data_IF_862265462311
#
_entry.id   IF_862265462311
#
_cell.length_a   1.000
_cell.length_b   1.000
_cell.length_c   1.000
_cell.angle_alpha   90.00
_cell.angle_beta   90.00
_cell.angle_gamma   90.00
#
_symmetry.space_group_name_H-M   'P 1'
#
loop_
_entity.id
_entity.type
_entity.pdbx_description
1 polymer ?
#
# COMPACT_ATOMS: atom_id res chain seq x y z
N UNK A 1 0.97 -17.45 28.97
CA UNK A 1 1.64 -16.56 27.75
C UNK A 1 2.17 -15.16 28.63
N UNK A 2 2.77 -14.25 27.86
CA UNK A 2 3.84 -13.33 28.66
C UNK A 2 2.84 -12.02 29.20
N UNK A 3 3.16 -11.69 30.48
CA UNK A 3 2.81 -10.73 31.35
C UNK A 3 3.75 -9.35 30.89
N UNK A 4 2.17 -8.66 31.23
CA UNK A 4 2.74 -6.86 31.57
C UNK A 4 2.53 -6.63 32.77
N UNK A 5 4.06 -6.33 32.99
CA UNK A 5 3.89 -6.25 34.64
C UNK A 5 4.70 -4.55 34.56
N UNK A 6 4.21 -3.63 35.73
CA UNK A 6 4.00 -2.24 35.83
C UNK A 6 5.14 -2.64 36.98
N UNK A 7 6.39 -2.00 36.81
CA UNK A 7 7.35 -1.60 37.78
C UNK A 7 7.72 0.13 38.50
N UNK A 8 7.71 0.34 39.80
CA UNK A 8 7.96 1.36 40.45
C UNK A 8 8.01 2.87 39.78
N UNK A 9 6.35 3.43 39.51
CA UNK A 9 6.27 4.88 39.64
C UNK A 9 6.63 5.69 38.10
N UNK A 10 7.26 4.86 36.92
CA UNK A 10 7.61 4.71 35.74
C UNK A 10 7.38 3.90 34.90
N UNK A 11 6.41 4.39 33.84
CA UNK A 11 5.78 3.73 32.63
C UNK A 11 7.01 2.60 32.38
N UNK A 12 7.37 1.76 32.64
CA UNK A 12 8.46 0.96 32.09
C UNK A 12 7.18 -0.60 32.46
N UNK A 13 7.12 -1.10 31.30
CA UNK A 13 6.67 -2.08 30.84
C UNK A 13 7.56 -3.45 30.93
N UNK A 14 7.48 -4.28 32.05
CA UNK A 14 8.29 -5.27 31.75
C UNK A 14 7.86 -6.97 31.10
N UNK A 15 8.33 -7.48 30.10
CA UNK A 15 7.55 -8.42 29.60
C UNK A 15 8.31 -9.77 30.13
N UNK A 16 7.32 -10.71 31.08
CA UNK A 16 7.65 -11.53 31.66
C UNK A 16 6.75 -13.10 31.42
N UNK A 17 7.65 -14.15 31.36
CA UNK A 17 7.08 -15.58 30.78
C UNK A 17 6.54 -16.20 31.88
N UNK A 18 5.78 -16.74 31.61
CA UNK A 18 4.51 -17.57 32.84
C UNK A 18 4.20 -19.24 32.26
N UNK A 19 4.48 -19.81 33.15
CA UNK A 19 3.72 -21.46 32.80
C UNK A 19 2.48 -21.26 33.26
N UNK A 20 1.57 -20.19 33.44
CA UNK A 20 0.39 -20.37 33.55
C UNK A 20 -0.18 -20.21 32.48
N UNK A 21 -0.97 -21.07 32.09
CA UNK A 21 -1.63 -21.41 30.73
C UNK A 21 -2.56 -21.99 30.30
N UNK A 22 -3.04 -23.39 31.26
CA UNK A 22 -4.15 -24.44 31.27
C UNK A 22 -5.13 -23.38 32.00
N UNK A 23 -6.74 -23.48 30.84
CA UNK A 23 -8.12 -23.28 31.55
C UNK A 23 -8.92 -24.41 31.56
N UNK A 24 -9.98 -24.20 32.28
CA UNK A 24 -10.17 -24.88 33.04
C UNK A 24 -11.76 -24.63 32.06
N UNK A 25 -12.54 -25.70 31.35
CA UNK A 25 -14.09 -25.23 31.31
C UNK A 25 -14.77 -25.46 32.14
N UNK A 26 -15.54 -23.76 31.76
CA UNK A 26 -16.40 -24.13 32.72
C UNK A 26 -17.72 -25.24 32.56
N UNK A 27 -18.24 -25.36 33.81
CA UNK A 27 -19.23 -26.49 33.96
C UNK A 27 -19.14 -28.00 33.84
N UNK A 28 -17.40 -27.92 33.26
CA UNK A 28 -16.95 -29.28 33.48
C UNK A 28 -15.38 -29.59 34.28
N UNK A 29 -15.04 -30.79 35.02
CA UNK A 29 -13.54 -30.92 35.25
C UNK A 29 -12.67 -31.43 34.35
N UNK A 30 -12.98 -30.96 33.15
CA UNK A 30 -12.04 -30.74 32.08
C UNK A 30 -10.77 -29.67 32.47
N UNK A 31 -9.75 -29.80 32.07
CA UNK A 31 -8.39 -28.77 31.99
C UNK A 31 -7.90 -28.96 30.47
N UNK A 32 -7.93 -27.71 29.62
CA UNK A 32 -7.53 -27.59 28.74
C UNK A 32 -5.67 -27.08 28.58
N UNK A 33 -5.57 -27.83 28.46
CA UNK A 33 -3.17 -27.23 27.96
C UNK A 33 -3.20 -26.69 26.82
N UNK A 34 -2.08 -25.68 27.02
CA UNK A 34 -2.31 -24.86 25.81
C UNK A 34 -1.49 -25.71 24.93
N UNK A 35 -1.80 -25.77 23.59
CA UNK A 35 -1.92 -25.94 22.23
C UNK A 35 -1.39 -25.01 21.20
N UNK A 36 -0.38 -25.00 19.85
CA UNK A 36 -0.57 -24.41 19.21
C UNK A 36 -1.64 -24.55 18.03
N UNK A 37 -1.99 -23.74 17.70
CA UNK A 37 -3.27 -23.51 16.68
C UNK A 37 -3.02 -24.89 15.78
N UNK A 38 -4.29 -25.64 15.10
CA UNK A 38 -3.80 -26.68 14.83
C UNK A 38 -3.87 -28.12 16.10
N UNK A 39 -4.02 -27.87 17.14
CA UNK A 39 -3.48 -28.80 18.19
C UNK A 39 -2.92 -29.64 18.55
N UNK A 40 -1.66 -30.32 17.48
CA UNK A 40 -0.60 -30.83 17.29
C UNK A 40 0.17 -31.25 18.47
N UNK A 41 0.41 -29.67 18.83
CA UNK A 41 2.00 -29.96 19.80
C UNK A 41 1.83 -29.32 20.71
N UNK A 42 2.03 -29.54 22.30
CA UNK A 42 1.64 -28.56 22.95
C UNK A 42 3.36 -27.76 22.94
N UNK A 43 3.19 -26.58 23.61
CA UNK A 43 4.03 -25.63 23.75
C UNK A 43 4.86 -26.07 25.06
N UNK A 44 4.75 -26.79 25.69
CA UNK A 44 5.41 -26.82 27.29
C UNK A 44 6.63 -28.28 26.78
N UNK A 45 7.62 -27.83 27.39
CA UNK A 45 8.59 -29.26 27.53
C UNK A 45 9.70 -28.38 28.47
N UNK A 46 9.66 -27.76 29.55
CA UNK A 46 10.25 -27.48 30.40
C UNK A 46 11.97 -27.05 29.99
N UNK A 47 12.53 -26.91 28.75
CA UNK A 47 13.60 -26.12 28.15
C UNK A 47 13.37 -25.37 27.92
N UNK A 48 12.67 -24.77 27.42
CA UNK A 48 12.59 -23.24 26.41
C UNK A 48 11.05 -22.73 27.16
N UNK A 49 11.43 -21.33 26.97
CA UNK A 49 9.41 -20.18 27.31
C UNK A 49 8.61 -20.54 26.30
N UNK A 50 7.57 -20.86 26.81
CA UNK A 50 6.23 -20.84 25.39
C UNK A 50 6.44 -19.72 24.39
N UNK A 51 6.60 -18.64 24.79
CA UNK A 51 6.93 -17.59 23.48
C UNK A 51 8.16 -17.53 22.87
N UNK A 52 9.02 -18.43 23.12
CA UNK A 52 10.50 -18.74 22.19
C UNK A 52 9.64 -19.64 21.53
N UNK A 53 9.06 -20.40 22.03
CA UNK A 53 8.64 -21.95 21.37
C UNK A 53 7.22 -21.28 20.36
N UNK A 54 6.63 -20.70 20.74
CA UNK A 54 5.41 -20.10 19.88
C UNK A 54 5.81 -19.45 18.14
N UNK A 55 7.01 -18.09 18.62
CA UNK A 55 7.98 -17.57 17.84
C UNK A 55 8.64 -18.84 16.96
N UNK A 56 9.29 -19.64 17.17
CA UNK A 56 9.74 -20.61 16.41
C UNK A 56 8.90 -21.24 15.73
N UNK A 57 7.05 -22.29 16.12
CA UNK A 57 6.32 -22.86 15.33
C UNK A 57 6.01 -21.80 14.61
N UNK A 58 5.48 -20.60 14.79
CA UNK A 58 4.69 -19.53 14.09
C UNK A 58 5.75 -19.42 12.20
N UNK A 59 7.29 -19.20 12.61
CA UNK A 59 7.41 -19.47 11.37
C UNK A 59 8.44 -20.60 11.03
N UNK A 60 7.99 -22.04 11.54
CA UNK A 60 8.29 -23.17 11.49
C UNK A 60 7.68 -23.64 9.81
N UNK A 61 8.65 -24.20 9.14
CA UNK A 61 7.82 -25.06 7.68
C UNK A 61 6.81 -26.24 7.86
N UNK A 62 6.55 -26.45 9.10
CA UNK A 62 5.37 -27.31 9.71
C UNK A 62 4.29 -26.66 10.17
N UNK A 63 3.82 -25.41 9.78
CA UNK A 63 2.68 -24.19 10.34
C UNK A 63 2.78 -24.06 8.70
N UNK A 64 1.08 -24.57 8.12
CA UNK A 64 0.94 -23.93 7.00
C UNK A 64 0.37 -22.59 6.83
N UNK A 65 -0.54 -22.26 7.74
CA UNK A 65 -1.07 -21.06 8.18
C UNK A 65 -0.11 -19.83 7.81
N UNK A 66 1.12 -19.93 8.26
CA UNK A 66 2.03 -18.27 8.16
C UNK A 66 2.12 -18.36 6.63
N UNK A 67 2.58 -19.56 5.60
CA UNK A 67 3.07 -19.00 4.29
C UNK A 67 1.32 -18.69 3.42
N UNK A 68 0.55 -19.18 4.01
CA UNK A 68 -0.60 -19.02 3.36
C UNK A 68 -1.50 -17.05 3.08
N UNK A 69 -1.11 -17.06 5.00
CA UNK A 69 -1.41 -16.01 5.44
C UNK A 69 -0.29 -14.66 4.90
N UNK A 70 0.77 -15.25 4.90
CA UNK A 70 2.17 -14.06 4.05
C UNK A 70 0.97 -13.88 2.49
N UNK A 71 1.45 -14.81 2.11
CA UNK A 71 0.78 -14.57 0.60
C UNK A 71 -0.52 -14.49 0.11
N UNK A 72 -1.52 -14.46 0.99
CA UNK A 72 -2.32 -13.93 0.59
C UNK A 72 -2.61 -12.14 0.67
N UNK A 73 -1.84 -11.85 2.29
CA UNK A 73 -1.36 -10.03 2.61
C UNK A 73 -1.02 -9.67 1.57
N UNK A 74 0.26 -10.27 0.75
CA UNK A 74 1.33 -9.78 -0.42
C UNK A 74 0.44 -9.59 -1.48
N UNK A 75 -0.42 -10.85 -1.85
CA UNK A 75 -1.07 -10.85 -3.23
C UNK A 75 -2.27 -9.24 -3.03
N UNK A 76 -2.72 -9.24 -1.72
CA UNK A 76 -3.83 -8.46 -1.21
C UNK A 76 -3.39 -6.86 -1.66
N UNK A 77 -2.13 -6.64 -1.25
CA UNK A 77 -1.13 -5.41 -1.45
C UNK A 77 -1.29 -5.16 -2.85
N UNK A 78 -0.67 -6.21 -3.80
CA UNK A 78 -0.44 -6.23 -5.08
C UNK A 78 -1.69 -5.95 -5.80
N UNK A 79 -2.97 -7.16 -5.70
CA UNK A 79 -3.86 -6.94 -6.62
C UNK A 79 -5.11 -6.17 -6.04
N UNK A 80 -4.76 -5.78 -4.76
CA UNK A 80 -5.91 -4.85 -4.05
C UNK A 80 -7.04 -5.46 -3.29
N UNK A 81 -6.90 -7.12 -3.56
CA UNK A 81 -7.91 -7.79 -2.87
C UNK A 81 -6.95 -9.02 -2.50
N UNK A 82 -7.26 -9.53 -1.19
CA UNK A 82 -6.90 -11.17 -1.23
C UNK A 82 -7.55 -12.38 -1.75
N UNK A 83 -6.63 -13.18 -1.97
CA UNK A 83 -7.53 -14.69 -2.83
C UNK A 83 -8.24 -15.12 -1.23
N UNK A 84 -7.75 -14.75 -0.19
CA UNK A 84 -8.69 -14.79 0.92
C UNK A 84 -9.48 -13.59 1.39
N UNK A 85 -10.53 -12.93 1.45
CA UNK A 85 -11.02 -12.36 1.65
C UNK A 85 -11.84 -11.42 2.63
N UNK A 86 -12.34 -11.15 3.89
CA UNK A 86 -11.18 -10.42 4.37
C UNK A 86 -9.77 -11.04 4.40
N UNK A 87 -8.71 -10.40 4.70
CA UNK A 87 -6.94 -10.42 4.20
C UNK A 87 -6.61 -11.35 5.47
N UNK A 88 -7.51 -11.57 6.89
CA UNK A 88 -6.96 -12.01 7.88
C UNK A 88 -7.86 -13.32 8.71
N UNK A 89 -9.33 -12.97 7.59
CA UNK A 89 -10.44 -13.94 8.40
C UNK A 89 -10.28 -15.23 7.60
N UNK A 90 -9.46 -15.98 7.98
CA UNK A 90 -9.13 -17.61 7.39
C UNK A 90 -9.86 -18.75 7.82
N UNK A 91 -10.81 -19.09 7.77
CA UNK A 91 -12.08 -20.27 8.02
C UNK A 91 -12.82 -20.98 6.75
N UNK A 92 -13.59 -21.47 7.35
CA UNK A 92 -14.35 -22.65 6.92
C UNK A 92 -15.85 -21.91 6.53
N UNK A 93 -16.02 -20.81 7.22
CA UNK A 93 -16.65 -19.56 6.25
C UNK A 93 -16.59 -18.71 5.65
N UNK A 94 -15.27 -18.68 5.21
CA UNK A 94 -14.61 -17.79 3.71
C UNK A 94 -13.78 -18.74 3.53
N UNK A 95 -13.84 -19.23 2.75
CA UNK A 95 -13.35 -20.55 1.47
C UNK A 95 -12.53 -19.38 0.51
N UNK A 96 -11.20 -19.71 0.39
CA UNK A 96 -10.38 -19.02 -0.69
C UNK A 96 -10.87 -18.78 -2.13
N UNK A 97 -11.20 -18.30 -2.93
CA UNK A 97 -11.57 -17.98 -3.92
C UNK A 97 -10.27 -18.91 -5.06
N UNK A 98 -9.38 -18.98 -5.05
CA UNK A 98 -8.22 -19.86 -6.26
C UNK A 98 -7.21 -21.04 -4.87
N UNK A 99 -8.08 -21.85 -4.19
CA UNK A 99 -7.34 -22.15 -3.24
C UNK A 99 -6.02 -22.68 -3.65
N UNK A 100 -6.10 -24.02 -5.01
CA UNK A 100 -5.05 -24.47 -4.98
C UNK A 100 -3.73 -23.55 -5.49
N UNK A 101 -3.98 -22.00 -6.30
CA UNK A 101 -3.15 -21.26 -6.38
C UNK A 101 -2.50 -20.45 -5.08
N UNK A 102 -3.06 -20.87 -3.96
CA UNK A 102 -3.09 -20.23 -2.62
C UNK A 102 -1.97 -20.96 -1.98
N UNK A 103 -2.38 -22.50 -2.15
CA UNK A 103 -1.57 -23.51 -1.64
C UNK A 103 -0.44 -23.28 -2.68
N UNK A 104 -0.10 -23.50 -3.65
CA UNK A 104 0.84 -23.60 -5.01
C UNK A 104 2.13 -22.44 -3.83
N UNK A 105 1.49 -21.32 -3.93
CA UNK A 105 2.20 -19.91 -4.04
C UNK A 105 2.98 -20.01 -2.46
N UNK A 106 1.89 -20.20 -1.40
CA UNK A 106 2.16 -20.95 -0.22
C UNK A 106 3.38 -21.81 0.11
N UNK A 107 3.34 -23.33 -0.64
CA UNK A 107 4.09 -24.09 -0.74
C UNK A 107 5.90 -23.43 -0.67
N UNK A 108 5.90 -22.78 -2.28
CA UNK A 108 7.00 -21.87 -2.97
C UNK A 108 7.69 -21.19 -2.15
N UNK A 109 6.74 -19.95 -1.35
CA UNK A 109 7.26 -19.07 -0.11
C UNK A 109 7.82 -19.84 0.68
N UNK A 110 7.28 -20.74 1.14
CA UNK A 110 8.02 -22.26 2.67
C UNK A 110 9.46 -21.83 1.87
N UNK A 111 9.16 -23.12 0.84
CA UNK A 111 10.47 -23.79 -0.27
C UNK A 111 12.01 -22.48 -0.39
N UNK A 112 11.07 -20.94 -0.45
CA UNK A 112 12.17 -19.56 -0.54
C UNK A 112 12.74 -19.51 1.04
N UNK A 113 12.48 -20.38 1.85
CA UNK A 113 12.74 -19.50 3.00
C UNK A 113 12.08 -18.37 3.83
N UNK A 114 10.27 -17.96 3.10
CA UNK A 114 9.92 -16.93 3.47
C UNK A 114 10.53 -15.45 3.03
N UNK A 115 11.24 -15.58 1.94
CA UNK A 115 11.71 -14.44 0.97
C UNK A 115 10.97 -13.99 0.33
N UNK A 116 10.49 -12.54 0.95
CA UNK A 116 9.55 -11.66 0.30
C UNK A 116 10.30 -10.84 -0.80
N UNK A 117 11.40 -11.03 -1.19
CA UNK A 117 11.38 -10.25 -2.80
C UNK A 117 11.70 -11.11 -3.46
N UNK A 118 11.90 -12.62 -3.27
CA UNK A 118 11.38 -13.79 -4.32
C UNK A 118 9.74 -13.34 -4.29
N UNK A 119 9.63 -13.40 -3.34
CA UNK A 119 7.41 -13.49 -3.53
C UNK A 119 7.25 -12.53 -4.46
N UNK A 120 7.48 -11.02 -4.07
CA UNK A 120 6.88 -10.07 -5.17
C UNK A 120 7.95 -10.15 -6.54
N UNK A 121 8.89 -10.75 -6.68
CA UNK A 121 9.35 -10.71 -8.13
C UNK A 121 8.56 -11.80 -8.87
N UNK A 122 7.98 -12.89 -7.98
CA UNK A 122 7.46 -13.67 -8.86
C UNK A 122 6.20 -13.69 -9.17
N UNK A 123 4.95 -12.67 -8.22
CA UNK A 123 3.84 -12.48 -8.21
C UNK A 123 3.87 -11.29 -9.63
N UNK A 124 4.88 -9.76 -9.41
CA UNK A 124 4.53 -9.39 -10.01
C UNK A 124 5.29 -9.57 -11.68
N UNK A 125 5.88 -11.12 -12.33
CA UNK A 125 6.23 -11.48 -13.20
C UNK A 125 5.08 -12.66 -13.90
N UNK A 126 3.57 -12.30 -13.19
CA UNK A 126 2.37 -13.32 -13.63
C UNK A 126 1.82 -12.49 -14.77
N UNK A 127 1.15 -12.89 -15.54
CA UNK A 127 0.05 -12.39 -16.37
C UNK A 127 -1.03 -12.01 -15.68
N UNK A 128 -1.16 -12.46 -14.46
CA UNK A 128 -2.32 -11.73 -13.84
C UNK A 128 -1.96 -10.30 -13.41
N UNK A 129 -0.42 -10.26 -13.06
CA UNK A 129 -0.17 -8.73 -12.41
C UNK A 129 0.05 -7.64 -13.47
N UNK A 130 0.33 -8.40 -14.83
CA UNK A 130 0.38 -7.72 -16.20
C UNK A 130 -0.90 -7.12 -16.55
N UNK A 131 -2.53 -7.16 -16.69
CA UNK A 131 -3.21 -7.43 -16.91
C UNK A 131 -3.93 -5.79 -16.79
N UNK A 132 -3.94 -5.47 -18.32
CA UNK A 132 -4.94 -4.22 -18.06
C UNK A 132 -5.82 -3.92 -16.96
N UNK A 133 -6.20 -2.95 -16.62
CA UNK A 133 -7.54 -2.30 -15.99
C UNK A 133 -8.52 -2.18 -16.49
N UNK A 134 -8.58 -2.05 -17.90
CA UNK A 134 -9.46 -1.55 -18.83
C UNK A 134 -10.66 -2.50 -18.61
N UNK A 135 -11.59 -2.64 -18.62
CA UNK A 135 -12.82 -2.87 -18.52
C UNK A 135 -13.57 -3.01 -20.21
N UNK A 136 -14.20 -4.83 -20.76
CA UNK A 136 -14.75 -4.66 -21.94
C UNK A 136 -16.31 -4.16 -21.41
N UNK A 137 -16.67 -3.92 -20.05
CA UNK A 137 -18.01 -4.11 -19.82
C UNK A 137 -19.07 -5.05 -20.30
N UNK A 138 -18.57 -6.60 -19.69
CA UNK A 138 -19.23 -7.83 -20.23
C UNK A 138 -19.89 -7.99 -18.81
N UNK A 139 -20.52 -9.58 -18.37
CA UNK A 139 -20.63 -10.00 -17.40
C UNK A 139 -19.96 -10.85 -16.79
N UNK A 140 -18.39 -10.68 -17.62
CA UNK A 140 -17.43 -11.71 -17.15
C UNK A 140 -16.12 -10.76 -16.37
N UNK A 141 -16.25 -9.46 -17.07
CA UNK A 141 -15.27 -8.53 -16.30
C UNK A 141 -15.86 -8.67 -14.62
N UNK A 142 -15.07 -9.55 -14.12
CA UNK A 142 -15.14 -9.80 -12.23
C UNK A 142 -13.86 -9.56 -11.95
N UNK A 143 -13.53 -8.11 -11.42
CA UNK A 143 -12.27 -7.80 -11.28
C UNK A 143 -11.93 -8.53 -9.72
N UNK A 144 -12.65 -8.76 -8.93
CA UNK A 144 -12.79 -9.58 -7.42
C UNK A 144 -12.61 -11.05 -7.84
N UNK A 145 -12.51 -11.42 -8.49
CA UNK A 145 -12.14 -12.99 -9.09
C UNK A 145 -10.64 -12.74 -10.16
N UNK A 146 -9.77 -11.58 -10.20
CA UNK A 146 -8.95 -11.35 -10.88
C UNK A 146 -9.11 -11.42 -12.49
N UNK A 147 -10.27 -11.08 -13.10
CA UNK A 147 -11.04 -11.33 -14.60
C UNK A 147 -9.73 -10.14 -15.24
N UNK A 148 -9.20 -9.32 -14.34
CA UNK A 148 -8.12 -7.97 -15.00
C UNK A 148 -7.71 -7.10 -13.74
N UNK A 149 -6.90 -6.39 -13.68
CA UNK A 149 -6.44 -5.99 -13.02
C UNK A 149 -7.24 -4.99 -11.92
N UNK A 150 -7.72 -4.78 -10.77
CA UNK A 150 -8.54 -4.45 -9.71
C UNK A 150 -7.79 -2.42 -9.92
N UNK A 151 -8.76 -1.68 -10.28
CA UNK A 151 -7.83 -0.26 -9.57
C UNK A 151 -7.55 -0.23 -8.35
N UNK A 152 -7.09 0.23 -7.74
CA UNK A 152 -6.41 0.33 -6.54
C UNK A 152 -6.67 1.87 -6.09
N UNK A 153 -7.39 2.59 -4.73
CA UNK A 153 -6.96 3.89 -4.32
C UNK A 153 -5.31 3.77 -3.95
N UNK A 154 -4.38 4.79 -4.24
CA UNK A 154 -3.22 4.81 -3.01
C UNK A 154 -3.72 4.92 -2.01
N UNK A 155 -2.87 4.46 -1.26
CA UNK A 155 -2.69 4.83 0.42
C UNK A 155 -2.22 6.05 0.46
N UNK A 156 -3.04 6.50 1.80
CA UNK A 156 -2.21 8.03 2.14
C UNK A 156 -0.65 8.10 1.85
N UNK A 157 -0.23 7.49 2.49
CA UNK A 157 1.50 7.26 2.84
C UNK A 157 2.17 7.36 1.32
N UNK A 158 1.43 5.90 0.16
CA UNK A 158 1.90 5.74 -1.05
C UNK A 158 1.23 7.41 -1.81
N UNK A 159 0.46 7.77 -1.64
CA UNK A 159 -0.15 9.19 -2.39
C UNK A 159 0.55 10.46 -1.56
N UNK A 160 1.37 10.23 -0.17
CA UNK A 160 2.62 11.65 -0.04
C UNK A 160 3.48 11.27 -1.11
N UNK A 161 3.92 10.27 -0.83
CA UNK A 161 5.30 9.55 -1.53
C UNK A 161 5.51 9.76 -2.69
N UNK A 162 4.43 9.48 -3.64
CA UNK A 162 3.85 10.34 -4.53
C UNK A 162 3.86 11.48 -5.13
N UNK A 163 3.26 12.18 -4.46
CA UNK A 163 3.75 14.18 -4.58
C UNK A 163 4.91 14.38 -4.03
N UNK A 164 5.72 13.45 -3.10
CA UNK A 164 6.79 13.84 -3.40
C UNK A 164 8.10 13.73 -4.64
N UNK A 165 7.94 12.65 -4.87
CA UNK A 165 8.93 12.17 -5.83
C UNK A 165 8.40 13.09 -7.11
N UNK A 166 7.09 13.23 -7.06
CA UNK A 166 6.78 14.00 -8.87
C UNK A 166 7.06 15.60 -8.72
N UNK A 167 6.66 15.98 -7.62
CA UNK A 167 7.20 17.29 -7.22
C UNK A 167 8.98 17.53 -7.05
N UNK A 168 9.65 16.48 -7.64
CA UNK A 168 10.95 16.27 -7.03
C UNK A 168 11.55 17.19 -5.47
N UNK A 169 10.68 17.00 -4.94
CA UNK A 169 10.79 17.37 -3.33
C UNK A 169 11.67 16.77 -2.98
N UNK A 170 13.37 17.09 -3.23
CA UNK A 170 14.18 16.46 -2.16
C UNK A 170 13.85 16.67 -0.71
N UNK A 171 12.70 15.94 -0.16
CA UNK A 171 13.43 15.49 1.62
C UNK A 171 14.14 14.21 1.74
N UNK A 172 15.00 14.36 2.27
CA UNK A 172 16.00 13.86 1.86
C UNK A 172 15.40 12.33 2.16
N UNK A 173 15.91 11.22 1.23
CA UNK A 173 15.67 10.02 1.34
C UNK A 173 16.89 9.61 1.98
N UNK A 174 17.01 9.28 3.14
CA UNK A 174 17.65 9.07 4.08
C UNK A 174 17.85 9.86 5.33
N UNK A 175 16.96 10.99 5.92
CA UNK A 175 16.89 11.12 7.01
C UNK A 175 15.91 10.17 8.20
N UNK A 176 16.78 9.17 8.49
CA UNK A 176 16.50 8.38 9.26
C UNK A 176 15.96 8.56 10.54
N UNK A 177 16.15 10.16 11.09
CA UNK A 177 16.06 10.44 12.04
C UNK A 177 14.99 11.85 12.38
N UNK A 178 14.36 12.45 11.40
CA UNK A 178 13.74 13.21 11.68
C UNK A 178 12.26 13.21 11.69
N UNK A 179 10.96 12.73 12.51
CA UNK A 179 9.62 12.60 12.14
C UNK A 179 8.88 13.92 11.01
N UNK A 180 9.37 13.81 9.57
CA UNK A 180 8.42 14.40 8.79
C UNK A 180 7.13 14.50 9.41
N UNK A 181 7.30 16.11 9.62
CA UNK A 181 5.96 16.42 10.31
C UNK A 181 4.77 17.22 9.58
N UNK A 182 5.12 17.52 7.98
CA UNK A 182 4.43 17.50 7.28
C UNK A 182 3.55 16.08 7.01
N UNK A 183 4.27 14.46 6.67
CA UNK A 183 4.19 13.50 5.83
C UNK A 183 2.79 13.45 7.42
N UNK A 184 3.24 13.06 9.04
CA UNK A 184 2.56 13.20 9.70
C UNK A 184 1.11 13.30 9.61
N UNK A 185 0.83 14.78 9.33
CA UNK A 185 -0.11 15.96 9.34
C UNK A 185 -0.90 15.71 8.01
N UNK A 186 -0.15 15.21 7.07
CA UNK A 186 -0.97 14.75 5.62
C UNK A 186 -1.72 13.20 6.28
N UNK A 187 -0.75 12.38 6.71
CA UNK A 187 -1.32 10.96 6.82
C UNK A 187 -2.68 11.14 7.90
N UNK A 188 -2.52 12.13 9.39
CA UNK A 188 -3.96 12.45 9.86
C UNK A 188 -4.83 12.87 9.21
N UNK A 189 -4.84 13.46 8.52
CA UNK A 189 -5.69 13.79 7.42
C UNK A 189 -6.65 12.66 6.53
N UNK A 190 -5.50 12.28 6.35
CA UNK A 190 -5.98 11.35 5.03
C UNK A 190 -6.67 9.91 5.39
N UNK A 191 -5.94 9.86 6.80
CA UNK A 191 -6.44 8.12 7.28
C UNK A 191 -7.80 8.32 7.29
N UNK A 192 -8.45 7.69 6.21
CA UNK A 192 -10.17 7.35 6.39
C UNK A 192 -9.90 5.50 6.63
N UNK A 193 -11.09 5.41 7.40
CA UNK A 193 -11.13 3.91 7.74
C UNK A 193 -12.14 3.19 6.47
N UNK A 194 -10.25 2.94 5.38
CA UNK A 194 -11.04 2.17 4.41
C UNK A 194 -11.13 0.78 4.69
N UNK A 195 -12.23 0.07 4.11
CA UNK A 195 -12.64 -1.36 4.12
C UNK A 195 -11.73 -2.03 3.34
N UNK A 196 -11.72 -1.45 2.21
CA UNK A 196 -11.01 -2.29 1.20
C UNK A 196 -10.05 -1.20 0.23
N UNK A 197 -8.92 -1.68 -0.41
CA UNK A 197 -7.74 -1.03 -0.75
C UNK A 197 -8.44 -0.49 -2.74
N UNK A 198 -9.56 -1.37 -3.12
CA UNK A 198 -10.00 -1.12 -4.39
C UNK A 198 -11.60 0.18 -3.88
N UNK A 199 -11.87 -0.03 -3.00
CA UNK A 199 -12.73 1.35 -2.80
C UNK A 199 -12.28 2.90 -2.39
N UNK A 200 -12.93 3.33 -3.30
CA UNK A 200 -12.48 4.96 -3.23
C UNK A 200 -13.31 5.61 -2.61
N UNK A 201 -12.48 6.15 -1.39
CA UNK A 201 -13.30 6.83 -0.26
C UNK A 201 -12.37 8.16 0.15
N UNK A 202 -12.08 9.02 -1.11
CA UNK A 202 -11.92 10.39 -1.16
C UNK A 202 -12.75 11.14 -0.70
N UNK A 203 -13.18 11.56 0.63
CA UNK A 203 -13.93 12.66 1.16
C UNK A 203 -13.84 13.82 0.24
N UNK A 204 -14.56 14.72 0.26
CA UNK A 204 -14.62 16.32 -0.21
C UNK A 204 -13.55 16.75 0.88
N UNK A 205 -13.11 16.29 1.75
CA UNK A 205 -12.25 17.37 3.08
C UNK A 205 -10.37 16.82 2.54
N UNK A 206 -10.78 15.70 1.80
CA UNK A 206 -9.72 15.18 1.21
C UNK A 206 -9.10 15.95 -0.05
N UNK A 207 -9.60 15.94 -0.99
CA UNK A 207 -10.01 16.66 -2.63
C UNK A 207 -9.49 18.16 -1.95
N UNK A 208 -10.26 18.82 -1.29
CA UNK A 208 -10.07 20.03 -0.65
C UNK A 208 -8.80 20.24 -0.06
N UNK A 209 -7.85 19.38 0.65
CA UNK A 209 -6.48 19.40 1.39
C UNK A 209 -5.35 18.97 0.36
N UNK A 210 -6.09 18.68 -1.13
CA UNK A 210 -5.11 18.59 -2.04
C UNK A 210 -5.26 19.62 -3.29
N UNK A 211 -6.32 20.42 -3.40
CA UNK A 211 -6.39 21.47 -4.22
C UNK A 211 -6.18 22.75 -3.65
N UNK A 212 -5.96 22.66 -2.34
CA UNK A 212 -5.59 24.28 -1.78
C UNK A 212 -4.14 24.38 -0.30
N UNK A 213 -3.80 22.53 -0.90
CA UNK A 213 -2.81 22.93 0.08
C UNK A 213 -1.42 23.01 0.07
N UNK A 214 -0.46 23.10 1.19
CA UNK A 214 0.87 24.10 0.66
C UNK A 214 1.77 23.41 -0.19
N UNK A 215 1.36 21.58 -0.14
CA UNK A 215 2.51 21.16 -0.72
C UNK A 215 2.39 21.05 -2.33
N UNK A 216 0.71 21.10 -2.72
CA UNK A 216 0.42 21.13 -4.12
C UNK A 216 0.96 22.89 -4.73
N UNK A 217 0.22 23.95 -3.58
CA UNK A 217 0.46 25.00 -4.22
C UNK A 217 2.31 25.36 -4.00
N UNK A 218 2.99 24.67 -3.47
CA UNK A 218 4.73 25.09 -3.35
C UNK A 218 5.53 24.34 -4.95
N UNK A 219 4.50 23.07 -5.06
CA UNK A 219 4.79 22.05 -5.73
C UNK A 219 4.36 22.82 -7.77
N UNK A 220 3.24 23.43 -7.48
CA UNK A 220 2.99 24.17 -8.92
C UNK A 220 3.49 26.01 -8.99
N UNK A 221 4.22 26.59 -8.15
CA UNK A 221 5.12 27.99 -8.15
C UNK A 221 6.19 27.51 -8.96
N UNK A 222 6.84 28.52 -9.57
CA UNK A 222 7.61 28.19 -10.56
C UNK A 222 9.49 28.98 -9.47
N UNK A 223 9.08 29.47 -8.84
CA UNK A 223 10.19 29.67 -7.56
C UNK A 223 10.51 28.91 -6.63
N UNK A 224 9.55 27.97 -7.05
CA UNK A 224 9.49 27.23 -5.44
C UNK A 224 9.84 25.53 -6.23
N UNK A 225 9.42 24.87 -7.42
CA UNK A 225 8.96 23.46 -7.78
C UNK A 225 10.53 23.73 -8.67
N UNK A 226 11.52 22.48 -8.34
CA UNK A 226 12.18 22.24 -9.08
C UNK A 226 12.01 21.64 -10.28
N UNK A 227 11.16 20.81 -10.22
CA UNK A 227 10.58 20.54 -11.68
C UNK A 227 10.37 21.97 -12.31
N UNK A 228 9.29 22.46 -12.31
CA UNK A 228 9.16 23.34 -12.92
C UNK A 228 10.44 24.34 -13.41
N UNK A 229 11.33 24.43 -12.91
CA UNK A 229 12.54 25.17 -13.30
C UNK A 229 13.54 24.39 -14.10
N UNK A 230 13.27 23.00 -13.71
CA UNK A 230 14.19 22.23 -14.43
C UNK A 230 13.25 22.09 -16.39
N UNK A 231 12.31 22.39 -16.24
CA UNK A 231 11.33 22.30 -16.96
C UNK A 231 11.43 23.05 -18.41
N UNK A 232 11.67 24.44 -17.61
CA UNK A 232 11.41 25.79 -18.31
C UNK A 232 13.47 26.03 -19.17
N UNK A 233 13.77 24.88 -19.17
CA UNK A 233 14.86 25.22 -19.60
C UNK A 233 14.58 25.23 -20.90
N UNK A 234 15.69 26.26 -21.73
CA UNK A 234 15.19 26.58 -23.29
C UNK A 234 15.66 25.87 -24.16
N UNK A 235 16.14 24.52 -23.88
CA UNK A 235 16.05 23.53 -24.85
C UNK A 235 14.89 22.74 -25.01
N UNK A 236 13.66 22.65 -24.03
CA UNK A 236 12.68 22.23 -24.54
C UNK A 236 11.32 23.18 -25.09
N UNK A 237 10.76 22.20 -25.90
CA UNK A 237 9.85 22.21 -26.71
C UNK A 237 8.61 22.41 -25.58
N UNK A 238 7.66 22.78 -26.11
CA UNK A 238 6.26 23.25 -25.11
C UNK A 238 5.56 21.37 -25.09
N UNK A 239 5.91 20.80 -26.20
CA UNK A 239 5.44 19.17 -25.98
C UNK A 239 6.03 18.78 -25.79
N UNK A 240 7.45 18.55 -25.49
CA UNK A 240 8.69 17.69 -24.29
C UNK A 240 7.97 18.53 -23.18
N UNK A 241 8.05 19.49 -22.48
CA UNK A 241 7.38 19.91 -21.27
C UNK A 241 6.17 19.65 -20.97
N UNK A 242 5.37 19.20 -21.55
CA UNK A 242 4.35 18.11 -21.17
C UNK A 242 4.32 16.96 -21.20
N UNK A 243 5.37 16.28 -22.07
CA UNK A 243 5.63 14.63 -22.11
C UNK A 243 6.61 14.66 -20.68
N UNK A 244 7.65 15.51 -20.29
CA UNK A 244 8.07 15.26 -18.72
C UNK A 244 6.84 15.77 -17.32
N UNK A 245 5.79 16.46 -17.42
CA UNK A 245 4.73 16.52 -16.74
C UNK A 245 4.31 15.29 -16.83
N UNK A 246 3.44 14.79 -17.86
CA UNK A 246 2.78 13.40 -17.57
C UNK A 246 3.82 12.02 -17.13
N UNK A 247 5.29 12.04 -17.89
CA UNK A 247 5.99 11.09 -17.23
C UNK A 247 6.26 11.25 -15.13
N UNK A 248 6.45 12.50 -14.86
CA UNK A 248 6.79 12.92 -13.45
C UNK A 248 5.42 12.59 -12.38
N UNK A 249 4.54 12.58 -13.25
CA UNK A 249 2.65 12.55 -12.39
C UNK A 249 2.61 11.17 -12.41
N UNK A 250 2.14 10.97 -13.96
CA UNK A 250 1.16 9.85 -13.93
C UNK A 250 1.68 8.53 -14.37
N UNK A 251 3.27 8.39 -14.80
CA UNK A 251 4.25 7.45 -15.77
C UNK A 251 3.92 7.12 -16.43
N UNK A 252 3.21 7.70 -17.69
CA UNK A 252 2.82 7.42 -18.81
C UNK A 252 2.93 8.55 -20.29
N UNK A 253 3.27 8.34 -21.14
CA UNK A 253 3.01 9.70 -22.08
C UNK A 253 1.24 10.15 -22.18
N UNK A 254 1.02 11.55 -22.04
CA UNK A 254 0.12 12.04 -22.94
C UNK A 254 -0.63 11.29 -24.09
N UNK A 255 -1.88 10.91 -23.52
CA UNK A 255 -2.57 10.72 -25.32
C UNK A 255 -2.78 11.88 -26.29
N UNK A 256 -2.33 11.30 -27.40
CA UNK A 256 -2.42 12.67 -28.44
C UNK A 256 -3.40 13.67 -28.15
N UNK A 257 -4.83 13.15 -28.25
CA UNK A 257 -5.85 14.26 -27.89
C UNK A 257 -5.64 15.45 -26.60
N UNK A 258 -5.11 14.55 -25.91
CA UNK A 258 -4.58 15.54 -24.09
C UNK A 258 -3.31 16.10 -24.57
N UNK A 259 -2.03 16.13 -25.31
CA UNK A 259 -1.57 16.58 -25.81
C UNK A 259 -1.76 17.56 -26.60
N UNK A 260 -2.11 17.01 -27.73
CA UNK A 260 -2.49 18.79 -27.90
C UNK A 260 -3.36 19.72 -27.87
N UNK A 261 -4.42 19.09 -26.67
CA UNK A 261 -5.44 20.01 -26.26
C UNK A 261 -4.41 20.69 -24.92
N UNK A 262 -3.78 20.34 -24.14
CA UNK A 262 -2.25 21.04 -23.34
C UNK A 262 -1.21 21.74 -23.76
N UNK A 263 -0.91 21.36 -25.07
CA UNK A 263 0.05 22.42 -25.71
C UNK A 263 -0.45 23.65 -25.99
N UNK A 264 -1.72 23.74 -26.81
CA UNK A 264 -2.53 24.78 -27.10
C UNK A 264 -2.71 26.06 -25.76
N UNK A 265 -2.97 25.00 -24.39
CA UNK A 265 -3.83 25.61 -23.35
C UNK A 265 -2.17 26.63 -23.08
N UNK A 266 -0.99 25.43 -23.57
CA UNK A 266 -0.11 26.53 -22.66
C UNK A 266 1.07 27.34 -23.61
N UNK A 267 0.28 27.13 -25.05
CA UNK A 267 0.69 28.41 -26.18
C UNK A 267 -0.31 29.64 -25.80
N UNK A 268 -1.21 29.33 -25.74
CA UNK A 268 -2.12 30.61 -25.08
C UNK A 268 -1.85 31.65 -23.95
N UNK A 269 -0.89 30.99 -22.97
CA UNK A 269 -0.33 31.49 -21.82
C UNK A 269 -1.20 31.34 -21.13
N UNK A 270 -1.99 29.97 -20.61
CA UNK A 270 -3.13 29.52 -19.46
C UNK A 270 -3.88 30.97 -19.73
N UNK A 271 -4.71 30.62 -18.26
CA UNK A 271 -5.44 31.66 -17.48
C UNK A 271 -4.28 33.08 -17.55
N UNK A 272 -3.30 33.32 -16.88
CA UNK A 272 -2.31 34.10 -16.49
C UNK A 272 -1.78 35.47 -17.88
N UNK A 273 -2.08 34.84 -19.62
CA UNK A 273 -1.51 34.81 -20.46
C UNK A 273 -0.10 34.95 -20.42
N UNK A 274 0.75 33.89 -19.40
CA UNK A 274 1.79 33.42 -18.94
C UNK A 274 2.27 31.35 -18.85
N UNK A 275 3.33 31.43 -20.04
CA UNK A 275 3.44 29.89 -20.54
C UNK A 275 3.92 29.20 -19.92
N UNK A 276 5.00 30.22 -18.87
CA UNK A 276 5.14 29.30 -17.50
C UNK A 276 4.53 29.47 -16.23
N UNK A 277 3.26 30.08 -16.25
CA UNK A 277 2.07 29.71 -15.27
C UNK A 277 1.41 28.67 -15.61
N UNK A 278 1.25 28.59 -17.05
CA UNK A 278 -0.09 28.03 -17.79
C UNK A 278 0.77 25.90 -17.77
N UNK A 279 2.24 26.13 -17.31
CA UNK A 279 2.72 24.85 -17.03
C UNK A 279 2.15 24.30 -15.49
N UNK A 280 2.41 25.57 -14.53
CA UNK A 280 2.13 25.30 -13.14
C UNK A 280 0.65 24.47 -12.90
N UNK A 281 -0.19 25.63 -13.74
CA UNK A 281 -1.64 24.87 -13.54
C UNK A 281 -1.94 23.50 -14.67
N UNK A 282 -1.07 23.39 -15.70
CA UNK A 282 -1.42 21.83 -15.89
C UNK A 282 -0.57 20.91 -15.00
N UNK A 283 0.54 21.13 -13.98
CA UNK A 283 0.78 20.30 -13.00
C UNK A 283 -0.27 20.47 -11.78
N UNK A 284 -1.01 21.55 -11.46
CA UNK A 284 -1.57 21.40 -10.57
C UNK A 284 -3.03 20.69 -11.29
N UNK A 285 -3.49 21.05 -12.43
CA UNK A 285 -4.44 19.59 -12.35
C UNK A 285 -4.16 18.18 -12.83
N UNK A 286 -2.87 17.40 -13.60
CA UNK A 286 -2.47 16.26 -12.81
C UNK A 286 -2.61 15.99 -11.59
N UNK A 287 -1.75 16.56 -11.02
CA UNK A 287 -1.98 16.08 -9.10
C UNK A 287 -2.97 16.19 -8.48
N UNK A 288 -4.57 16.87 -9.02
CA UNK A 288 -5.60 16.80 -8.53
C UNK A 288 -6.38 15.78 -9.81
N UNK A 289 -6.27 15.28 -10.41
CA UNK A 289 -6.84 14.57 -11.25
C UNK A 289 -7.33 13.04 -10.56
N UNK A 290 -8.12 12.14 -10.90
CA UNK A 290 -8.46 11.19 -10.16
C UNK A 290 -7.57 9.96 -10.55
N UNK A 291 -6.91 10.23 -11.92
CA UNK A 291 -5.72 9.29 -12.27
C UNK A 291 -4.52 9.12 -11.25
N UNK A 292 -4.27 10.88 -10.87
CA UNK A 292 -3.21 10.48 -9.73
C UNK A 292 -3.28 9.49 -8.44
N UNK A 293 -4.57 9.31 -8.10
CA UNK A 293 -5.31 8.83 -6.48
C UNK A 293 -5.13 7.39 -6.88
N UNK A 294 -5.31 7.35 -7.85
CA UNK A 294 -5.51 5.60 -8.50
C UNK A 294 -4.14 4.82 -8.92
N UNK A 295 -4.17 3.67 -8.63
CA UNK A 295 -3.64 2.89 -9.43
C UNK A 295 -4.01 1.57 -10.32
N UNK A 296 -3.52 2.16 -11.72
CA UNK A 296 -4.47 1.37 -12.65
C UNK A 296 -3.66 0.73 -13.75
#
# INVERSE_FOLDING_TARGET
FAQLQRTNGRQVFQVSDSDNGSVKIPETDEVVEPAFLGGIESPDNKEKTRRERLAKWMVSKNNPYFAQATVNRVWALLFGRGIVNPVDDFGNHNPSSHPELLDELAQEFAKSGYDIKWLLRSLTRTRAYQMSSESDGTTEDRPELFSRMAIKSLTAEQLYDCLAEATRRREGIGSTRGIDQNRQLFLQKFRAPTQGLTEYEAGIPQALTLMNGNLIRQATDLGQSDLLVAINAPFFTNQQRVDVLFLSTLSRYPHPKERDQIVKYVEKGGTAGDSKKALGDVLWALLNSAEFVLNH
#
